data_IF_391509661912
#
_entry.id   IF_391509661912
#
_cell.length_a   1.000
_cell.length_b   1.000
_cell.length_c   1.000
_cell.angle_alpha   90.00
_cell.angle_beta   90.00
_cell.angle_gamma   90.00
#
_symmetry.space_group_name_H-M   'P 1'
#
loop_
_entity.id
_entity.type
_entity.pdbx_description
1 polymer ?
#
# COMPACT_ATOMS: atom_id res chain seq x y z
N UNK A 1 1.78 -9.25 1.54
CA UNK A 1 -0.09 -8.82 1.44
C UNK A 1 -0.26 -8.66 2.73
N UNK A 2 -1.15 -7.57 3.13
CA UNK A 2 -1.96 -7.07 3.49
C UNK A 2 -3.33 -7.31 4.01
N UNK A 3 -3.85 -8.47 3.28
CA UNK A 3 -4.65 -9.04 3.05
C UNK A 3 -5.04 -10.60 3.54
N UNK A 4 -6.38 -10.59 4.66
CA UNK A 4 -6.20 -11.69 5.58
C UNK A 4 -7.38 -11.90 5.21
N UNK A 5 -7.69 -13.73 4.88
CA UNK A 5 -8.99 -14.17 4.28
C UNK A 5 -9.71 -14.81 6.59
N UNK A 6 -10.43 -14.30 6.38
CA UNK A 6 -10.97 -14.79 7.76
C UNK A 6 -11.91 -16.25 7.50
N UNK A 7 -12.69 -15.97 7.16
CA UNK A 7 -13.83 -17.33 6.12
C UNK A 7 -14.51 -17.03 5.53
N UNK A 8 -15.22 -18.19 5.32
CA UNK A 8 -16.51 -17.77 3.94
C UNK A 8 -17.54 -17.68 4.33
N UNK A 9 -17.81 -17.68 5.80
CA UNK A 9 -19.21 -17.46 6.70
C UNK A 9 -19.46 -15.54 7.18
N UNK A 10 -20.61 -15.77 7.59
CA UNK A 10 -20.46 -14.33 7.83
C UNK A 10 -19.72 -13.87 9.23
N UNK A 11 -20.05 -15.21 10.16
CA UNK A 11 -19.71 -15.15 11.54
C UNK A 11 -18.01 -15.25 11.53
N UNK A 12 -17.10 -15.18 10.99
CA UNK A 12 -15.67 -14.79 10.67
C UNK A 12 -15.67 -13.71 10.49
N UNK A 13 -16.52 -12.78 10.63
CA UNK A 13 -16.21 -11.54 10.58
C UNK A 13 -15.70 -10.97 11.74
N UNK A 14 -16.44 -11.45 12.66
CA UNK A 14 -15.97 -11.31 14.48
C UNK A 14 -14.19 -11.44 14.64
N UNK A 15 -13.47 -11.70 13.68
CA UNK A 15 -12.38 -11.91 13.90
C UNK A 15 -11.16 -10.39 13.84
N UNK A 16 -12.26 -9.97 12.46
CA UNK A 16 -11.26 -8.47 12.35
C UNK A 16 -12.17 -7.67 13.40
N UNK A 17 -13.22 -7.63 13.93
CA UNK A 17 -13.28 -6.78 15.29
C UNK A 17 -12.92 -7.29 16.34
N UNK A 18 -12.70 -8.40 16.76
CA UNK A 18 -11.73 -8.85 17.62
C UNK A 18 -10.18 -8.65 17.64
N UNK A 19 -9.72 -8.69 16.07
CA UNK A 19 -8.46 -7.43 16.29
C UNK A 19 -8.51 -6.15 16.54
N UNK A 20 -9.55 -5.53 16.04
CA UNK A 20 -9.71 -4.18 16.44
C UNK A 20 -9.58 -4.10 17.93
N UNK A 21 -10.64 -4.73 18.58
CA UNK A 21 -10.29 -4.81 20.37
C UNK A 21 -9.24 -4.89 21.08
N UNK A 22 -8.24 -5.87 20.06
CA UNK A 22 -7.03 -6.41 20.53
C UNK A 22 -6.05 -5.01 20.38
N UNK A 23 -6.51 -4.03 19.44
CA UNK A 23 -5.61 -3.41 19.12
C UNK A 23 -5.74 -2.08 20.32
N UNK A 24 -6.66 -1.45 20.96
CA UNK A 24 -6.52 -0.83 22.07
C UNK A 24 -6.19 -1.94 23.49
N UNK A 25 -6.54 -2.76 23.68
CA UNK A 25 -5.92 -3.77 24.57
C UNK A 25 -4.27 -3.67 25.21
N UNK A 26 -4.22 -3.48 23.52
CA UNK A 26 -2.56 -3.83 23.30
C UNK A 26 -1.57 -2.26 23.30
N UNK A 27 -2.03 -1.72 22.35
CA UNK A 27 -1.59 0.00 22.22
C UNK A 27 -2.47 0.82 23.00
N UNK A 28 -3.40 0.68 23.05
CA UNK A 28 -4.47 1.41 24.19
C UNK A 28 -4.09 1.51 25.71
N UNK A 29 -3.33 0.79 25.83
CA UNK A 29 -3.28 0.14 27.11
C UNK A 29 -4.58 0.04 28.22
N UNK A 30 -5.82 -0.31 27.35
CA UNK A 30 -7.06 -0.67 27.82
C UNK A 30 -7.18 -1.53 28.88
N UNK A 31 -7.69 -1.99 29.36
CA UNK A 31 -7.98 -3.56 30.55
C UNK A 31 -9.41 -3.91 30.28
N UNK A 32 -9.52 -5.53 30.16
CA UNK A 32 -10.61 -6.41 29.86
C UNK A 32 -11.64 -5.90 30.60
N UNK A 33 -12.90 -5.52 30.29
CA UNK A 33 -14.23 -4.75 31.13
C UNK A 33 -14.34 -3.65 30.88
N UNK A 34 -13.05 -3.14 30.25
CA UNK A 34 -13.94 -1.28 29.83
C UNK A 34 -14.50 -1.39 28.17
N UNK A 35 -15.16 -1.71 28.36
CA UNK A 35 -16.13 -2.11 27.00
C UNK A 35 -16.52 -0.88 26.63
N UNK A 36 -16.75 0.53 27.00
CA UNK A 36 -17.33 1.40 26.52
C UNK A 36 -16.10 2.20 25.85
N UNK A 37 -14.85 2.30 26.39
CA UNK A 37 -13.70 2.72 26.34
C UNK A 37 -13.04 2.34 25.48
N UNK A 38 -13.07 0.99 25.11
CA UNK A 38 -12.49 0.19 23.80
C UNK A 38 -13.44 0.37 22.45
N UNK A 39 -14.85 0.82 22.80
CA UNK A 39 -15.47 1.31 21.93
C UNK A 39 -14.89 2.72 21.32
N UNK A 40 -15.06 3.35 22.01
CA UNK A 40 -14.40 4.95 21.99
C UNK A 40 -13.16 4.80 21.39
N UNK A 41 -11.96 4.05 21.63
CA UNK A 41 -10.59 3.91 21.20
C UNK A 41 -10.62 3.56 20.08
N UNK A 42 -11.39 2.63 19.78
CA UNK A 42 -11.80 2.29 18.24
C UNK A 42 -12.13 3.15 17.09
N UNK A 43 -13.27 3.66 17.47
CA UNK A 43 -14.38 4.84 17.15
C UNK A 43 -12.93 5.99 16.25
N UNK A 44 -12.10 5.92 17.09
CA UNK A 44 -11.13 7.18 17.09
C UNK A 44 -9.39 7.02 16.61
N UNK A 45 -9.23 5.77 16.39
CA UNK A 45 -7.88 5.39 16.69
C UNK A 45 -8.05 3.95 15.47
N UNK A 46 -9.07 3.32 15.47
CA UNK A 46 -9.22 2.39 14.12
C UNK A 46 -9.91 3.25 13.10
N UNK A 47 -9.59 3.31 12.17
CA UNK A 47 -9.43 3.81 10.83
C UNK A 47 -10.57 2.53 10.33
N UNK A 48 -11.14 1.88 10.15
CA UNK A 48 -11.97 0.70 9.53
C UNK A 48 -13.62 0.75 9.14
N UNK A 49 -14.07 0.26 8.20
CA UNK A 49 -14.83 0.69 7.45
C UNK A 49 -15.57 -0.92 6.80
N UNK A 50 -16.79 -0.91 7.08
CA UNK A 50 -17.37 -2.84 6.41
C UNK A 50 -17.48 -2.04 4.95
N UNK A 51 -17.30 -3.10 4.48
CA UNK A 51 -17.75 -3.32 2.47
C UNK A 51 -18.55 -4.33 2.35
N UNK A 52 -20.08 -4.22 3.01
CA UNK A 52 -20.86 -5.37 2.66
C UNK A 52 -21.59 -5.99 1.15
N UNK A 53 -20.68 -6.69 0.11
CA UNK A 53 -21.26 -7.51 -1.06
C UNK A 53 -22.23 -8.43 -1.05
N UNK A 54 -23.09 -8.35 -2.09
CA UNK A 54 -24.07 -8.96 -2.49
C UNK A 54 -25.69 -8.85 -1.74
N UNK A 55 -26.07 -9.97 -1.36
CA UNK A 55 -27.28 -10.05 -0.72
C UNK A 55 -27.35 -9.96 0.37
N UNK A 56 -27.88 -9.01 1.68
CA UNK A 56 -27.54 -8.56 2.94
C UNK A 56 -28.55 -9.32 3.68
N UNK A 57 -28.71 -10.32 4.38
CA UNK A 57 -29.52 -11.07 4.77
C UNK A 57 -29.20 -10.82 6.26
N UNK A 58 -30.84 -11.29 7.41
CA UNK A 58 -30.54 -10.85 8.78
C UNK A 58 -29.09 -11.25 9.44
N UNK A 59 -28.36 -11.96 9.09
CA UNK A 59 -27.34 -12.20 9.77
C UNK A 59 -26.08 -11.53 9.43
N UNK A 60 -26.17 -11.03 8.19
CA UNK A 60 -25.02 -10.09 7.82
C UNK A 60 -25.48 -8.52 8.24
N UNK A 61 -27.27 -8.10 8.39
CA UNK A 61 -27.45 -7.35 9.16
C UNK A 61 -27.01 -6.86 10.86
N UNK A 62 -27.14 -8.44 11.34
CA UNK A 62 -27.05 -8.26 12.76
C UNK A 62 -25.07 -8.17 13.11
N UNK A 63 -24.27 -8.69 12.07
CA UNK A 63 -23.23 -8.21 12.09
C UNK A 63 -22.59 -7.12 11.78
N UNK A 64 -23.20 -6.56 10.87
CA UNK A 64 -22.81 -5.30 10.37
C UNK A 64 -23.06 -4.24 11.36
N UNK A 65 -24.71 -4.50 12.20
CA UNK A 65 -24.70 -3.42 13.25
C UNK A 65 -23.60 -3.67 14.55
N UNK A 66 -22.67 -4.83 14.91
CA UNK A 66 -21.81 -5.14 15.40
C UNK A 66 -20.27 -4.11 15.32
N UNK A 67 -20.63 -3.98 13.79
CA UNK A 67 -19.15 -3.20 13.50
C UNK A 67 -19.55 -1.53 13.98
N UNK A 68 -20.73 -1.77 13.78
CA UNK A 68 -20.94 0.22 14.02
C UNK A 68 -21.34 0.62 15.17
N UNK A 69 -20.84 -0.36 16.39
CA UNK A 69 -20.85 0.10 17.59
C UNK A 69 -19.70 0.58 18.12
N UNK A 70 -18.49 -0.04 17.21
CA UNK A 70 -17.27 0.04 17.31
C UNK A 70 -17.09 1.84 16.72
N UNK A 71 -17.61 2.16 15.69
CA UNK A 71 -17.81 3.73 14.95
C UNK A 71 -17.60 3.21 13.73
N UNK A 72 -17.84 2.15 13.45
CA UNK A 72 -17.18 1.33 11.62
C UNK A 72 -18.20 1.45 10.48
N UNK A 73 -18.08 2.30 9.45
CA UNK A 73 -19.50 2.74 9.02
C UNK A 73 -19.55 1.27 8.32
N UNK A 74 -20.65 1.39 7.50
CA UNK A 74 -20.86 -0.18 6.75
C UNK A 74 -21.73 0.44 5.06
N UNK A 75 -20.91 -0.19 4.19
CA UNK A 75 -21.07 0.25 2.87
C UNK A 75 -22.09 -0.57 1.97
N UNK A 76 -22.81 -0.80 1.74
CA UNK A 76 -23.53 -2.14 0.88
C UNK A 76 -23.99 -1.90 -0.45
N UNK A 77 -23.25 -3.31 -1.28
CA UNK A 77 -23.46 -2.54 -3.15
C UNK A 77 -24.69 -3.27 -3.93
N UNK A 78 -25.69 -2.83 -2.18
CA UNK A 78 -27.20 -3.88 -2.74
C UNK A 78 -27.83 -2.21 -2.45
N UNK A 79 -29.15 -2.62 -3.07
CA UNK A 79 -30.06 -1.69 -2.32
C UNK A 79 -30.74 -2.29 -0.88
N UNK A 80 -30.25 -1.11 -0.48
CA UNK A 80 -30.86 -1.39 1.56
C UNK A 80 -31.33 -0.78 2.03
N UNK A 81 -31.79 -0.52 3.39
CA UNK A 81 -32.37 1.00 4.34
C UNK A 81 -31.10 1.64 4.56
N UNK A 82 -31.02 3.36 4.64
CA UNK A 82 -29.77 3.78 5.39
C UNK A 82 -30.20 3.93 6.25
N UNK A 83 -28.51 4.34 7.22
CA UNK A 83 -28.76 4.62 8.55
C UNK A 83 -27.66 6.53 8.20
N UNK A 84 -28.32 7.57 8.07
CA UNK A 84 -27.56 8.49 8.04
C UNK A 84 -27.30 9.38 8.90
N UNK A 85 -28.41 9.69 10.39
CA UNK A 85 -27.82 10.46 11.39
C UNK A 85 -26.69 10.30 12.23
N UNK A 86 -25.77 11.30 12.35
CA UNK A 86 -24.28 11.19 12.73
C UNK A 86 -24.21 10.85 14.40
N UNK A 87 -23.92 10.07 14.77
CA UNK A 87 -23.74 10.17 16.34
C UNK A 87 -22.67 9.10 17.01
N UNK A 88 -22.89 7.32 16.34
CA UNK A 88 -22.05 6.45 16.55
C UNK A 88 -20.42 6.59 15.26
N UNK A 89 -20.87 6.61 14.07
CA UNK A 89 -19.60 6.91 13.34
C UNK A 89 -19.49 7.88 13.32
N UNK A 90 -18.75 8.84 12.12
CA UNK A 90 -17.82 9.85 11.87
C UNK A 90 -19.34 10.77 11.40
N UNK A 91 -19.60 10.05 10.21
CA UNK A 91 -20.94 10.68 9.56
C UNK A 91 -21.68 10.02 9.28
N UNK A 92 -22.11 8.74 8.08
CA UNK A 92 -23.27 7.81 7.60
C UNK A 92 -22.76 6.54 8.83
N UNK A 93 -23.75 5.45 8.97
CA UNK A 93 -23.56 4.82 9.39
C UNK A 93 -23.66 3.43 9.11
N UNK A 94 -24.94 3.49 8.01
CA UNK A 94 -25.52 2.63 6.64
C UNK A 94 -25.72 3.38 5.54
N UNK A 95 -24.82 3.34 4.33
CA UNK A 95 -24.78 3.88 2.99
C UNK A 95 -25.36 3.01 1.70
N UNK A 96 -26.01 3.04 1.18
CA UNK A 96 -26.92 2.02 0.43
C UNK A 96 -25.92 2.54 -1.38
N UNK A 97 -24.93 1.58 -1.88
CA UNK A 97 -24.11 2.03 -2.83
C UNK A 97 -24.39 1.25 -4.10
N UNK A 98 -25.67 0.62 -5.04
CA UNK A 98 -26.24 0.11 -5.85
C UNK A 98 -24.86 -0.18 -7.18
N UNK A 99 -24.06 -1.71 -6.83
CA UNK A 99 -22.85 -1.60 -7.23
C UNK A 99 -23.27 -1.07 -9.41
N UNK A 100 -24.35 -1.80 -9.67
CA UNK A 100 -24.80 -1.39 -10.84
C UNK A 100 -25.49 0.37 -11.34
N UNK A 101 -25.81 0.72 -10.25
CA UNK A 101 -26.42 2.47 -10.16
C UNK A 101 -25.48 3.28 -10.87
N UNK A 102 -23.81 3.01 -10.14
CA UNK A 102 -22.74 3.79 -10.25
C UNK A 102 -22.44 4.14 -11.45
N UNK A 103 -22.45 5.60 -11.72
CA UNK A 103 -21.93 5.64 -13.32
C UNK A 103 -20.68 5.92 -13.35
N UNK A 104 -20.20 4.73 -14.12
CA UNK A 104 -18.68 4.84 -14.68
C UNK A 104 -18.23 4.22 -15.62
N UNK A 105 -17.18 4.67 -16.44
CA UNK A 105 -17.09 3.43 -17.57
C UNK A 105 -16.90 2.37 -18.06
N UNK A 106 -16.27 1.82 -16.45
CA UNK A 106 -16.14 -0.23 -16.70
C UNK A 106 -15.96 -0.12 -15.05
N UNK A 107 -16.02 -1.63 -14.81
CA UNK A 107 -16.67 -2.20 -12.95
C UNK A 107 -15.39 -0.90 -12.87
N UNK A 108 -14.12 -1.48 -13.02
CA UNK A 108 -13.20 -1.21 -12.28
C UNK A 108 -13.19 0.14 -11.66
N UNK A 109 -13.59 1.15 -12.35
CA UNK A 109 -14.09 2.49 -11.68
C UNK A 109 -15.34 2.96 -11.11
N UNK A 110 -16.16 1.88 -11.24
CA UNK A 110 -17.35 1.55 -10.57
C UNK A 110 -16.68 1.14 -8.73
N UNK A 111 -15.71 -0.06 -9.17
CA UNK A 111 -15.19 -0.45 -7.30
C UNK A 111 -14.27 0.53 -7.11
N UNK A 112 -13.55 1.62 -8.23
CA UNK A 112 -12.46 2.90 -6.90
C UNK A 112 -13.64 3.87 -6.60
N UNK A 113 -14.80 4.00 -7.29
CA UNK A 113 -16.18 5.14 -6.34
C UNK A 113 -16.28 4.53 -5.26
N UNK A 114 -16.50 3.01 -5.32
CA UNK A 114 -17.17 2.80 -4.04
C UNK A 114 -16.44 2.76 -2.82
N UNK A 115 -14.48 2.89 -3.24
CA UNK A 115 -13.80 2.09 -1.92
C UNK A 115 -13.54 4.16 -1.94
N UNK A 116 -13.61 4.67 -3.08
CA UNK A 116 -13.81 6.09 -2.38
C UNK A 116 -14.51 6.72 -1.26
N UNK A 117 -15.90 6.01 -1.73
CA UNK A 117 -16.98 6.36 -0.54
C UNK A 117 -16.58 6.32 0.95
N UNK A 118 -16.02 4.51 1.19
CA UNK A 118 -15.77 3.69 1.93
C UNK A 118 -14.91 4.81 2.74
N UNK A 119 -13.68 5.55 2.11
CA UNK A 119 -12.52 6.38 2.83
C UNK A 119 -13.15 7.80 3.39
N UNK A 120 -14.09 8.32 2.19
CA UNK A 120 -14.82 9.76 2.80
C UNK A 120 -15.55 9.42 4.19
N UNK A 121 -16.53 8.59 3.99
CA UNK A 121 -17.39 8.39 5.01
C UNK A 121 -16.66 8.04 6.27
N UNK A 122 -15.29 7.01 6.35
CA UNK A 122 -15.14 6.67 7.42
C UNK A 122 -13.93 7.70 7.81
N UNK A 123 -13.82 8.70 7.36
CA UNK A 123 -13.00 10.01 7.27
C UNK A 123 -11.44 9.90 6.98
N UNK A 124 -11.11 9.24 6.42
CA UNK A 124 -9.73 8.86 6.21
C UNK A 124 -8.57 9.78 4.69
N UNK A 125 -7.89 10.21 5.39
CA UNK A 125 -6.92 11.58 4.62
C UNK A 125 -5.98 10.20 4.16
N UNK A 126 -6.23 9.99 2.67
CA UNK A 126 -5.19 8.99 2.35
C UNK A 126 -3.97 10.07 1.49
N UNK A 127 -2.98 9.97 1.89
CA UNK A 127 -2.09 10.92 1.23
C UNK A 127 -1.80 9.89 0.12
N UNK A 128 -1.97 9.56 -1.20
CA UNK A 128 -1.81 8.58 -1.90
C UNK A 128 -0.87 9.67 -2.87
N UNK A 129 0.63 9.21 -3.00
CA UNK A 129 1.58 9.36 -3.43
C UNK A 129 1.65 8.61 -5.07
N UNK A 130 1.01 8.91 -6.31
CA UNK A 130 0.99 8.70 -7.42
C UNK A 130 2.14 7.96 -8.05
N UNK A 131 2.49 7.02 -7.95
CA UNK A 131 4.30 6.43 -8.55
C UNK A 131 4.05 5.99 -9.74
N UNK A 132 5.00 6.75 -10.69
CA UNK A 132 4.31 6.36 -12.38
C UNK A 132 4.95 5.06 -12.54
N UNK A 133 4.61 4.10 -12.45
CA UNK A 133 5.47 2.51 -12.54
C UNK A 133 4.00 1.61 -13.10
N UNK A 134 4.56 0.55 -13.72
CA UNK A 134 3.48 -0.28 -14.44
C UNK A 134 3.28 -1.39 -13.76
N UNK A 135 3.27 -1.37 -12.37
CA UNK A 135 3.38 -2.68 -11.54
C UNK A 135 2.90 -1.60 -10.21
N UNK A 136 1.58 -2.48 -9.61
CA UNK A 136 1.16 -2.36 -8.51
C UNK A 136 2.28 -1.85 -7.74
N UNK A 137 2.13 -0.43 -6.80
CA UNK A 137 3.12 -0.30 -5.75
C UNK A 137 2.56 -0.37 -4.64
N UNK A 138 2.51 -0.46 -3.53
CA UNK A 138 2.39 0.12 -2.01
C UNK A 138 2.92 -1.18 -0.91
N UNK A 139 2.78 -0.68 0.40
CA UNK A 139 3.66 -1.82 1.24
C UNK A 139 3.34 -2.76 1.55
N UNK A 140 2.16 -3.13 1.19
CA UNK A 140 1.31 -4.81 0.98
C UNK A 140 2.35 -5.59 0.57
N UNK A 141 3.21 -4.96 -0.80
CA UNK A 141 4.02 -5.85 -1.69
C UNK A 141 5.44 -5.96 -0.70
N UNK A 142 5.84 -4.92 0.14
CA UNK A 142 7.44 -5.17 1.18
C UNK A 142 7.29 -6.24 1.69
N UNK A 143 8.31 -6.97 1.23
CA UNK A 143 8.70 -8.49 1.58
C UNK A 143 8.57 -9.86 0.50
N UNK A 144 7.80 -9.08 -0.61
CA UNK A 144 7.96 -10.08 -1.74
C UNK A 144 9.49 -10.57 -2.15
N UNK A 145 9.53 -12.23 -1.99
CA UNK A 145 10.85 -13.00 -2.57
C UNK A 145 10.34 -13.25 -3.63
N UNK A 146 11.74 -12.39 -4.78
CA UNK A 146 11.74 -13.23 -6.11
C UNK A 146 12.49 -14.41 -6.47
N UNK A 147 11.53 -16.02 -6.34
CA UNK A 147 12.75 -17.43 -6.48
C UNK A 147 13.54 -17.17 -7.75
N UNK A 148 14.40 -17.66 -8.02
CA UNK A 148 15.21 -18.04 -9.73
C UNK A 148 14.97 -18.18 -10.64
N UNK A 149 13.97 -19.33 -10.54
CA UNK A 149 12.81 -19.81 -11.17
C UNK A 149 11.70 -18.65 -12.07
N UNK A 150 11.46 -17.44 -11.36
CA UNK A 150 10.82 -16.46 -11.75
C UNK A 150 11.27 -15.34 -12.03
N UNK A 151 12.65 -15.48 -12.28
CA UNK A 151 13.61 -14.16 -12.39
C UNK A 151 13.73 -13.45 -13.67
N UNK A 152 13.46 -12.47 -13.73
CA UNK A 152 14.09 -11.78 -15.32
C UNK A 152 15.53 -11.47 -15.50
N UNK A 153 15.69 -10.77 -14.51
CA UNK A 153 17.26 -10.63 -14.42
C UNK A 153 17.95 -9.90 -12.48
N UNK A 154 18.82 -10.54 -12.21
CA UNK A 154 19.44 -10.15 -10.85
C UNK A 154 20.83 -8.88 -11.15
N UNK A 155 20.74 -8.27 -10.18
CA UNK A 155 21.74 -6.78 -10.21
C UNK A 155 22.24 -7.04 -8.46
N UNK A 156 23.58 -6.98 -8.56
CA UNK A 156 24.64 -7.57 -7.15
C UNK A 156 24.66 -9.25 -7.01
N UNK A 157 24.75 -9.22 -6.08
CA UNK A 157 24.66 -11.29 -5.43
C UNK A 157 26.35 -11.36 -5.71
N UNK A 158 26.19 -12.55 -6.62
CA UNK A 158 27.25 -13.35 -6.41
C UNK A 158 28.11 -12.99 -7.97
N UNK A 159 27.19 -12.53 -8.85
CA UNK A 159 27.65 -12.51 -10.65
C UNK A 159 27.45 -11.09 -10.91
N UNK A 160 27.54 -9.87 -10.27
CA UNK A 160 27.47 -8.14 -10.57
C UNK A 160 27.46 -7.39 -9.43
N UNK A 161 27.90 -6.26 -9.22
CA UNK A 161 27.85 -5.02 -8.87
C UNK A 161 26.54 -4.23 -8.98
N UNK A 162 25.96 -4.25 -7.57
CA UNK A 162 25.54 -3.40 -7.44
C UNK A 162 25.41 -2.15 -5.95
N UNK A 163 25.28 -1.03 -6.40
CA UNK A 163 25.42 -0.14 -5.27
C UNK A 163 24.02 0.61 -5.31
N UNK A 164 23.83 1.53 -4.24
CA UNK A 164 23.05 2.70 -3.97
C UNK A 164 23.96 3.74 -3.44
N UNK A 165 24.06 4.93 -4.15
CA UNK A 165 23.80 5.99 -3.14
C UNK A 165 23.40 7.25 -3.49
N UNK A 166 23.12 7.63 -2.24
CA UNK A 166 22.49 9.26 -2.43
C UNK A 166 23.77 10.36 -1.56
N UNK A 167 23.50 11.66 -2.56
CA UNK A 167 24.51 12.31 -2.56
C UNK A 167 23.32 13.82 -2.46
N UNK A 168 23.88 15.00 -1.10
CA UNK A 168 23.16 16.29 -1.50
C UNK A 168 24.46 17.11 -2.59
N UNK A 169 23.66 17.59 -3.73
CA UNK A 169 24.22 18.75 -4.40
C UNK A 169 23.39 20.22 -4.27
N UNK A 170 23.97 21.17 -4.45
CA UNK A 170 23.63 22.26 -4.59
C UNK A 170 22.10 22.67 -5.66
N UNK A 171 21.28 23.48 -5.32
CA UNK A 171 20.18 23.46 -6.10
C UNK A 171 20.25 23.00 -7.71
N UNK A 172 21.22 24.19 -8.04
CA UNK A 172 21.60 24.77 -9.79
C UNK A 172 22.41 23.17 -10.37
N UNK A 173 22.76 21.96 -9.52
CA UNK A 173 23.23 21.16 -10.31
C UNK A 173 22.46 19.50 -10.24
N UNK A 174 21.28 20.20 -9.91
CA UNK A 174 20.08 18.90 -10.26
C UNK A 174 18.59 19.18 -10.49
N UNK A 175 18.26 18.56 -11.39
CA UNK A 175 16.99 18.47 -12.46
C UNK A 175 16.05 17.98 -11.56
N UNK A 176 14.96 18.93 -11.13
CA UNK A 176 13.69 17.96 -10.17
C UNK A 176 12.73 16.72 -11.52
N UNK A 177 12.97 15.60 -10.72
CA UNK A 177 12.64 14.49 -11.67
C UNK A 177 13.08 14.29 -12.73
N UNK A 178 14.47 14.65 -13.06
CA UNK A 178 15.10 14.08 -14.20
C UNK A 178 15.43 12.50 -14.09
N UNK A 179 15.38 11.78 -14.56
CA UNK A 179 16.09 10.35 -14.57
C UNK A 179 16.77 10.13 -15.54
N UNK A 180 17.96 9.62 -15.56
CA UNK A 180 18.96 9.05 -16.73
C UNK A 180 19.12 7.67 -16.69
N UNK A 181 18.81 6.82 -17.60
CA UNK A 181 19.82 5.27 -17.52
C UNK A 181 20.99 5.34 -18.62
N UNK A 182 22.13 5.61 -17.45
CA UNK A 182 23.25 5.23 -18.38
C UNK A 182 24.04 3.95 -18.80
N UNK A 183 24.06 3.21 -20.24
CA UNK A 183 24.38 1.91 -19.74
C UNK A 183 23.40 1.29 -20.73
N UNK A 184 23.63 -0.24 -20.77
CA UNK A 184 22.89 -0.86 -21.58
C UNK A 184 21.28 -0.83 -20.27
N UNK A 185 19.95 -1.56 -21.46
CA UNK A 185 19.50 -1.80 -20.49
C UNK A 185 19.03 -3.28 -20.34
N UNK A 186 18.23 -3.78 -19.31
CA UNK A 186 18.50 -5.62 -19.25
C UNK A 186 17.46 -6.12 -20.05
N UNK A 187 17.05 -5.54 -21.25
CA UNK A 187 16.17 -5.92 -22.76
C UNK A 187 17.43 -7.19 -23.68
N UNK A 188 18.62 -6.80 -23.28
CA UNK A 188 20.02 -6.97 -23.96
C UNK A 188 20.74 -8.57 -23.05
N UNK A 189 20.09 -8.67 -21.92
CA UNK A 189 20.23 -9.48 -20.93
C UNK A 189 19.92 -10.81 -20.82
N UNK A 190 20.06 -11.82 -21.29
CA UNK A 190 19.29 -13.33 -21.36
C UNK A 190 18.72 -13.34 -19.67
N UNK A 191 17.48 -14.18 -20.38
CA UNK A 191 16.59 -14.70 -18.85
C UNK A 191 17.63 -15.03 -17.80
N UNK A 192 16.79 -14.83 -16.49
CA UNK A 192 17.86 -15.43 -15.48
C UNK A 192 19.08 -14.52 -15.46
N UNK A 193 19.67 -14.00 -16.23
CA UNK A 193 20.88 -12.86 -16.23
C UNK A 193 21.18 -12.39 -15.37
N UNK A 194 22.33 -12.06 -15.47
CA UNK A 194 23.21 -10.61 -13.96
C UNK A 194 23.58 -9.58 -15.02
N UNK A 195 23.26 -8.57 -14.35
CA UNK A 195 23.79 -6.93 -14.27
C UNK A 195 24.25 -6.08 -13.68
N UNK A 196 25.51 -5.16 -13.95
CA UNK A 196 25.90 -4.14 -12.74
C UNK A 196 24.99 -3.48 -12.95
N UNK A 197 24.07 -2.53 -11.78
CA UNK A 197 23.68 -1.35 -11.23
C UNK A 197 24.62 -0.43 -10.58
N UNK A 198 23.96 0.77 -10.66
CA UNK A 198 24.42 1.36 -9.87
C UNK A 198 23.20 3.04 -9.67
N UNK A 199 22.92 3.03 -8.56
CA UNK A 199 21.63 4.11 -8.50
C UNK A 199 22.28 5.25 -7.35
N UNK A 200 22.57 6.51 -8.32
CA UNK A 200 22.90 7.39 -7.99
C UNK A 200 21.78 8.60 -7.57
N UNK A 201 21.63 8.40 -6.46
CA UNK A 201 20.48 9.50 -6.40
C UNK A 201 20.71 11.18 -5.68
N UNK A 202 20.68 12.12 -6.31
CA UNK A 202 21.33 12.90 -6.33
C UNK A 202 19.83 13.89 -5.29
N UNK A 203 20.07 14.71 -4.52
CA UNK A 203 18.78 15.21 -3.87
C UNK A 203 19.93 16.67 -3.49
N UNK A 204 18.28 17.91 -3.55
CA UNK A 204 18.66 19.36 -2.87
C UNK A 204 17.78 19.56 -2.25
N UNK A 205 17.91 20.33 -1.28
CA UNK A 205 16.65 21.22 -0.20
C UNK A 205 17.26 22.32 0.63
N UNK A 206 16.89 23.47 0.61
CA UNK A 206 16.78 24.18 1.74
C UNK A 206 17.18 23.83 3.52
N UNK A 207 16.39 22.46 3.40
CA UNK A 207 16.70 22.31 4.42
C UNK A 207 17.21 20.79 4.78
N UNK A 208 18.01 20.31 3.76
CA UNK A 208 18.56 19.11 3.67
C UNK A 208 19.95 19.84 3.77
N UNK A 209 20.77 18.51 4.84
CA UNK A 209 21.73 18.30 5.66
C UNK A 209 22.67 16.65 5.14
N UNK A 210 24.11 17.15 5.08
CA UNK A 210 24.73 16.37 4.59
C UNK A 210 24.59 14.62 5.48
N UNK A 211 24.37 14.96 6.82
CA UNK A 211 23.80 13.79 7.73
C UNK A 211 22.45 13.57 7.78
N UNK A 212 22.04 13.98 6.45
CA UNK A 212 20.61 13.35 6.67
C UNK A 212 20.60 12.23 5.26
N UNK A 213 21.86 12.11 4.46
CA UNK A 213 22.21 11.44 3.12
C UNK A 213 22.13 10.01 3.75
N UNK A 214 22.30 9.30 4.67
CA UNK A 214 22.85 8.06 5.06
C UNK A 214 21.09 7.11 5.74
N UNK A 215 20.14 8.81 6.27
CA UNK A 215 18.77 8.55 6.54
C UNK A 215 18.03 7.77 5.31
N UNK A 216 18.39 9.03 4.22
CA UNK A 216 18.02 8.67 2.96
C UNK A 216 17.87 7.76 2.25
N UNK A 217 19.14 7.83 1.89
CA UNK A 217 19.73 6.37 1.89
C UNK A 217 19.11 4.93 1.88
N UNK A 218 19.10 5.26 3.36
CA UNK A 218 17.98 3.48 3.79
C UNK A 218 16.69 3.67 3.05
N UNK A 219 16.02 4.51 2.85
CA UNK A 219 14.72 4.72 2.26
C UNK A 219 14.70 3.88 1.09
N UNK A 220 16.18 4.50 0.11
CA UNK A 220 15.89 3.81 -0.95
C UNK A 220 15.04 1.52 -1.04
N UNK A 221 15.58 1.24 0.19
CA UNK A 221 15.64 -0.17 -0.09
C UNK A 221 13.62 -0.28 0.40
N UNK A 222 13.28 0.30 1.24
CA UNK A 222 11.82 0.68 0.89
C UNK A 222 10.93 0.90 0.06
N UNK A 223 11.55 1.89 -0.69
CA UNK A 223 10.65 2.63 -1.80
C UNK A 223 10.74 1.51 -3.15
N UNK A 224 11.73 0.42 -2.85
CA UNK A 224 12.21 -0.12 -4.07
C UNK A 224 11.15 -1.25 -3.85
N UNK A 225 11.35 -1.81 -2.52
CA UNK A 225 10.22 -2.92 -1.94
C UNK A 225 8.99 -2.66 -2.76
N UNK A 226 8.75 -1.74 -2.54
CA UNK A 226 7.51 -0.99 -2.84
C UNK A 226 6.73 -1.52 -3.55
N UNK A 227 6.81 -1.60 -4.79
CA UNK A 227 7.19 -2.21 -5.85
C UNK A 227 6.84 -3.63 -6.75
N UNK A 228 5.51 -4.10 -6.30
CA UNK A 228 4.96 -5.54 -6.55
C UNK A 228 6.07 -6.04 -7.61
N UNK A 229 6.45 -7.76 -7.49
CA UNK A 229 7.19 -8.49 -8.12
C UNK A 229 8.83 -7.86 -8.25
N UNK A 230 9.36 -6.88 -7.32
CA UNK A 230 10.35 -6.73 -7.05
C UNK A 230 11.12 -6.84 -6.00
N UNK A 231 12.11 -7.72 -5.57
CA UNK A 231 12.89 -7.41 -4.10
C UNK A 231 13.85 -6.40 -4.25
N UNK A 232 14.11 -5.87 -2.86
CA UNK A 232 15.75 -4.93 -2.89
C UNK A 232 16.21 -5.78 -1.71
N UNK A 233 16.88 -6.06 -1.25
CA UNK A 233 17.77 -6.45 -0.34
C UNK A 233 19.50 -5.74 -0.14
N UNK A 234 19.87 -5.96 1.21
CA UNK A 234 21.01 -4.72 1.69
C UNK A 234 21.07 -3.26 1.24
N UNK A 235 22.46 -3.05 1.59
CA UNK A 235 22.30 -1.14 0.94
C UNK A 235 23.86 -1.01 0.82
N UNK A 236 23.99 0.54 0.17
CA UNK A 236 25.11 0.62 0.06
C UNK A 236 25.79 -0.26 -1.07
N UNK A 237 26.74 -0.17 -1.39
CA UNK A 237 27.81 -1.19 -2.04
C UNK A 237 27.51 -2.95 -1.98
N UNK A 238 26.68 -3.45 -1.44
CA UNK A 238 25.88 -4.11 -1.02
C UNK A 238 25.00 -5.01 -1.24
N UNK A 239 24.28 -3.91 -1.95
CA UNK A 239 22.93 -3.83 -2.23
C UNK A 239 22.35 -4.97 -3.67
N UNK A 240 20.93 -5.50 -3.31
CA UNK A 240 20.85 -7.42 -4.37
C UNK A 240 19.51 -6.87 -4.80
N UNK A 241 19.10 -6.76 -5.75
CA UNK A 241 18.20 -6.45 -6.41
C UNK A 241 17.45 -7.42 -7.74
N UNK A 242 16.45 -7.92 -7.81
CA UNK A 242 15.86 -8.78 -8.36
C UNK A 242 14.54 -8.54 -9.09
N UNK A 243 14.07 -8.47 -10.16
CA UNK A 243 12.97 -8.14 -10.89
C UNK A 243 12.73 -9.30 -11.44
N UNK A 244 11.02 -9.40 -11.49
CA UNK A 244 10.56 -11.19 -11.47
C UNK A 244 9.87 -11.35 -13.20
N UNK A 245 9.88 -11.98 -13.71
CA UNK A 245 9.18 -11.98 -15.08
C UNK A 245 8.11 -11.28 -15.25
N UNK A 246 7.37 -11.16 -14.09
CA UNK A 246 5.92 -10.96 -14.01
C UNK A 246 5.72 -9.46 -13.80
N UNK A 247 6.81 -8.67 -13.61
CA UNK A 247 6.99 -6.65 -13.26
C UNK A 247 7.81 -6.96 -14.52
N UNK A 248 8.65 -7.37 -15.71
CA UNK A 248 9.00 -7.64 -17.01
C UNK A 248 8.17 -7.55 -17.70
N UNK A 249 7.23 -7.90 -17.73
CA UNK A 249 6.18 -8.31 -18.88
C UNK A 249 4.70 -7.50 -18.69
N UNK A 250 4.80 -6.61 -17.38
CA UNK A 250 3.77 -5.28 -17.21
C UNK A 250 4.89 -4.14 -18.18
N UNK A 251 6.22 -4.33 -18.40
CA UNK A 251 7.04 -3.18 -18.96
C UNK A 251 7.37 -2.33 -17.91
N UNK A 252 7.83 -2.95 -16.82
CA UNK A 252 8.92 -2.63 -15.40
C UNK A 252 9.92 -2.75 -16.14
N UNK A 253 10.93 -1.10 -15.89
CA UNK A 253 12.03 -0.87 -16.53
C UNK A 253 13.14 -0.46 -15.77
N UNK A 254 14.22 -0.32 -15.86
CA UNK A 254 14.92 0.37 -15.27
C UNK A 254 14.84 1.94 -14.98
N UNK A 255 14.12 2.84 -15.41
CA UNK A 255 13.63 4.42 -15.42
C UNK A 255 12.92 3.93 -14.42
N UNK A 256 12.09 2.83 -14.34
CA UNK A 256 10.92 3.23 -13.26
C UNK A 256 11.22 2.69 -11.67
N UNK A 257 12.75 2.50 -11.47
CA UNK A 257 13.51 2.44 -10.38
C UNK A 257 13.87 4.07 -10.30
N UNK A 258 13.96 5.11 -10.55
CA UNK A 258 14.00 6.39 -10.50
C UNK A 258 13.21 7.34 -10.19
N UNK A 259 11.76 6.67 -11.19
CA UNK A 259 10.60 7.33 -11.23
C UNK A 259 9.61 6.93 -9.55
N UNK A 260 10.11 5.90 -9.20
CA UNK A 260 10.15 5.39 -7.77
C UNK A 260 10.41 5.85 -7.02
N UNK A 261 11.84 6.63 -6.92
CA UNK A 261 13.06 7.36 -6.01
C UNK A 261 12.53 8.69 -5.77
N UNK A 262 12.26 9.05 -6.75
CA UNK A 262 11.54 10.63 -7.17
C UNK A 262 10.00 10.53 -6.20
N UNK A 263 9.03 10.02 -6.76
CA UNK A 263 8.20 10.04 -6.02
C UNK A 263 7.57 9.72 -4.22
N UNK A 264 9.08 9.45 -3.68
CA UNK A 264 8.53 8.99 -2.42
C UNK A 264 9.76 9.77 -1.52
#
# INVERSE_FOLDING_TARGET
TYTVPFGTDTLSAIYALGFAVRSGLTFGGLKSGMARDILLYNKNRVFAFVLALGEVDDLKYAAAAGAINFGFPVIADTVIPEILPTGVTTYEHVVSMPFNEIEAKDDLERAERIVQKCIEIRGVKVKIADVPVPVPYGSAFEGEVVRKADMRVEFGGKHSRCFEYLEMVPLEDVVDGKVEVVGPTFDEVEEQGSMNIGIVVKVAGRQMQEDFEPVLERQIHYFINGASSIQHIGQRDIAWIRVSNGASDKGFNLEHFGKILHAR
#
